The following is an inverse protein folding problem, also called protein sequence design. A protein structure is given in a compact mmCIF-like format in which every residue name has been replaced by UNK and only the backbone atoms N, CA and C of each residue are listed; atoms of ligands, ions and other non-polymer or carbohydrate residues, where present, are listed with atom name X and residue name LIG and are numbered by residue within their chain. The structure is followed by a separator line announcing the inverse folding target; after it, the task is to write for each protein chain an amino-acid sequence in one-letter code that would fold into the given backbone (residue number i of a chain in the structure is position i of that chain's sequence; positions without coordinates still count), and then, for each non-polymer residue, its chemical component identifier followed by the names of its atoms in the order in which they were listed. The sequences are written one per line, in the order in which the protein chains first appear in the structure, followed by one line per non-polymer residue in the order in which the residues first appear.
data_IF_667630107293
#
_entry.id   IF_667630107293
#
_cell.length_a   1.000
_cell.length_b   1.000
_cell.length_c   1.000
_cell.angle_alpha   90.00
_cell.angle_beta   90.00
_cell.angle_gamma   90.00
#
_symmetry.space_group_name_H-M   'P 1'
#
loop_
_entity.id
_entity.type
_entity.pdbx_description
1 polymer ?
#
# COMPACT_ATOMS: atom_id res chain seq x y z
N UNK A 1 4.33 -9.36 -7.26
CA UNK A 1 4.39 -8.94 -5.33
C UNK A 1 4.49 -10.75 -4.71
N UNK A 2 4.11 -11.62 -5.21
CA UNK A 2 4.38 -12.60 -4.12
C UNK A 2 5.59 -12.81 -3.58
N UNK A 3 6.90 -12.87 -4.91
CA UNK A 3 7.93 -13.11 -4.17
C UNK A 3 8.55 -11.91 -3.75
N UNK A 4 8.57 -10.63 -3.62
CA UNK A 4 9.13 -9.75 -3.29
C UNK A 4 8.82 -9.58 -1.90
N UNK A 5 9.96 -9.15 -0.71
CA UNK A 5 10.03 -8.72 0.42
C UNK A 5 9.35 -7.21 1.14
N UNK A 6 9.06 -6.40 0.15
CA UNK A 6 9.48 -5.24 0.01
C UNK A 6 8.37 -4.87 -1.19
N UNK A 7 7.31 -4.19 -0.98
CA UNK A 7 6.28 -3.29 -2.22
C UNK A 7 6.37 -1.74 -1.93
N UNK A 8 6.78 -1.24 -2.82
CA UNK A 8 6.63 -0.06 -3.17
C UNK A 8 5.50 0.63 -4.11
N UNK A 9 4.12 1.34 -3.67
CA UNK A 9 3.69 1.39 -4.88
C UNK A 9 3.17 3.07 -5.15
N UNK A 10 3.75 3.62 -6.18
CA UNK A 10 3.74 4.58 -6.54
C UNK A 10 2.43 5.31 -7.64
N UNK A 11 1.82 6.34 -7.19
CA UNK A 11 0.99 7.36 -8.13
C UNK A 11 0.75 8.72 -8.17
N UNK A 12 0.63 8.87 -9.52
CA UNK A 12 0.57 10.17 -10.01
C UNK A 12 -0.97 11.12 -9.07
N UNK A 13 -1.20 12.18 -8.64
CA UNK A 13 -2.24 11.91 -8.10
C UNK A 13 -3.25 13.20 -9.26
N UNK A 14 -4.61 12.58 -9.32
CA UNK A 14 -5.61 13.25 -10.28
C UNK A 14 -6.60 13.05 -9.52
N UNK A 15 -7.38 14.38 -9.31
CA UNK A 15 -8.59 14.93 -8.61
C UNK A 15 -8.73 13.96 -6.95
N UNK A 16 -7.43 14.58 -6.61
CA UNK A 16 -6.81 14.38 -4.73
C UNK A 16 -7.21 12.60 -4.60
N UNK A 17 -6.97 11.96 -5.76
CA UNK A 17 -6.84 10.21 -5.84
C UNK A 17 -5.84 10.08 -6.23
N UNK A 18 -5.87 8.36 -6.29
CA UNK A 18 -4.85 7.90 -6.86
C UNK A 18 -4.95 7.56 -8.53
N UNK A 19 -4.38 7.26 -9.23
CA UNK A 19 -4.25 7.13 -10.51
C UNK A 19 -5.23 6.18 -11.19
N UNK A 20 -6.25 6.03 -11.80
CA UNK A 20 -7.05 4.64 -11.88
C UNK A 20 -5.97 3.60 -12.02
N UNK A 21 -5.11 3.34 -13.08
CA UNK A 21 -3.77 2.32 -13.32
C UNK A 21 -3.31 1.72 -12.19
N UNK A 22 -3.51 2.58 -10.59
CA UNK A 22 -3.14 1.85 -9.44
C UNK A 22 -3.90 1.71 -8.45
N UNK A 23 -5.10 1.96 -8.74
CA UNK A 23 -6.89 1.53 -8.47
C UNK A 23 -6.43 0.36 -8.70
N UNK A 24 -6.76 0.18 -10.13
CA UNK A 24 -6.77 -1.23 -11.35
C UNK A 24 -5.60 -2.38 -10.32
N UNK A 25 -4.85 -2.00 -10.39
CA UNK A 25 -3.83 -2.99 -10.01
C UNK A 25 -4.43 -3.53 -8.47
N UNK A 26 -4.03 -2.70 -7.39
CA UNK A 26 -4.77 -2.80 -6.26
C UNK A 26 -6.39 -3.77 -6.14
N UNK A 27 -7.18 -3.28 -7.03
CA UNK A 27 -8.41 -4.14 -6.99
C UNK A 27 -7.92 -5.56 -7.81
N UNK A 28 -7.28 -5.67 -9.07
CA UNK A 28 -6.61 -6.87 -9.22
C UNK A 28 -5.84 -8.08 -8.47
N UNK A 29 -5.08 -7.37 -7.29
CA UNK A 29 -4.87 -7.80 -6.04
C UNK A 29 -6.16 -8.61 -5.13
N UNK A 30 -7.12 -8.51 -5.40
CA UNK A 30 -8.79 -9.09 -4.24
C UNK A 30 -7.71 -10.42 -4.76
N UNK A 31 -7.42 -11.01 -5.82
CA UNK A 31 -7.49 -12.63 -5.84
C UNK A 31 -6.46 -13.04 -4.94
N UNK A 32 -5.36 -12.09 -4.32
CA UNK A 32 -4.63 -12.53 -3.28
C UNK A 32 -4.98 -12.69 -2.08
N UNK A 33 -6.52 -12.47 -1.76
CA UNK A 33 -6.60 -12.69 -0.24
C UNK A 33 -7.58 -14.15 -0.34
N UNK A 34 -7.53 -14.92 -1.18
CA UNK A 34 -7.90 -16.44 -1.04
C UNK A 34 -6.91 -17.37 -1.44
N UNK A 35 -6.77 -18.60 -0.37
CA UNK A 35 -7.43 -18.44 0.28
C UNK A 35 -6.92 -17.75 2.00
N UNK A 36 -6.01 -17.37 2.04
CA UNK A 36 -5.09 -15.98 2.82
C UNK A 36 -4.33 -15.18 2.14
N UNK A 37 -4.13 -14.26 3.20
CA UNK A 37 -4.25 -12.89 2.71
C UNK A 37 -2.28 -13.38 2.10
N UNK A 38 -1.87 -13.46 1.01
CA UNK A 38 -0.85 -13.58 0.49
C UNK A 38 -0.13 -12.81 0.69
N UNK A 39 -0.23 -11.17 0.83
CA UNK A 39 0.88 -9.94 0.87
C UNK A 39 1.16 -10.02 2.04
N UNK A 40 0.81 -10.58 3.15
CA UNK A 40 0.51 -10.30 4.39
C UNK A 40 2.50 -10.39 4.94
N UNK A 41 3.00 -9.68 5.93
CA UNK A 41 4.43 -9.63 6.09
C UNK A 41 5.15 -8.93 5.46
N UNK A 42 4.92 -9.03 4.40
CA UNK A 42 5.96 -7.75 3.40
C UNK A 42 5.79 -6.29 3.38
N UNK A 43 7.03 -5.51 3.58
CA UNK A 43 6.71 -4.45 4.19
C UNK A 43 6.36 -3.25 3.01
N UNK A 44 6.00 -2.34 3.26
CA UNK A 44 5.25 -1.73 2.21
C UNK A 44 5.94 0.26 2.64
N UNK A 45 5.76 0.82 0.91
CA UNK A 45 6.01 2.20 0.97
C UNK A 45 4.99 2.65 0.06
N UNK A 46 4.75 4.01 0.47
CA UNK A 46 3.91 4.69 -0.61
C UNK A 46 4.11 6.14 -1.29
N UNK A 47 4.20 6.10 -2.42
CA UNK A 47 4.79 7.56 -3.12
C UNK A 47 3.71 7.97 -3.95
N UNK A 48 3.55 9.54 -3.37
CA UNK A 48 2.29 10.31 -4.32
C UNK A 48 2.65 11.62 -4.79
N UNK A 49 2.70 11.89 -5.93
CA UNK A 49 3.44 13.04 -6.76
C UNK A 49 2.39 14.09 -7.16
N UNK A 50 2.33 14.80 -6.91
CA UNK A 50 1.44 15.89 -6.95
C UNK A 50 1.74 17.73 -7.69
N UNK A 51 0.61 18.24 -8.14
CA UNK A 51 1.34 19.48 -9.19
C UNK A 51 1.22 20.25 -7.68
N UNK A 52 0.17 20.24 -6.80
CA UNK A 52 0.04 21.69 -5.90
C UNK A 52 -0.54 20.50 -4.62
N UNK A 53 -1.79 19.74 -4.55
CA UNK A 53 -2.29 19.07 -3.43
C UNK A 53 -2.77 17.91 -3.39
N UNK A 54 -3.96 17.68 -2.43
CA UNK A 54 -4.33 15.77 -2.44
C UNK A 54 -3.51 14.51 -2.65
N UNK A 55 -2.08 14.73 -2.34
CA UNK A 55 -1.06 13.74 -1.85
C UNK A 55 -1.40 12.89 -0.98
N UNK A 56 -1.77 13.81 0.42
CA UNK A 56 -2.15 12.79 1.24
C UNK A 56 -3.44 11.82 1.17
N UNK A 57 -4.35 12.35 0.37
CA UNK A 57 -5.81 11.64 0.29
C UNK A 57 -5.40 10.27 -0.52
N UNK A 58 -4.17 10.11 -1.57
CA UNK A 58 -3.88 9.02 -2.36
C UNK A 58 -3.27 8.12 -1.70
N UNK A 59 -2.22 8.28 -0.45
CA UNK A 59 -1.25 7.83 0.18
C UNK A 59 -2.25 7.35 1.07
N UNK A 60 -3.31 7.77 2.13
CA UNK A 60 -4.40 7.05 3.21
C UNK A 60 -5.16 5.80 2.46
N UNK A 61 -5.58 5.97 1.40
CA UNK A 61 -6.23 5.15 0.12
C UNK A 61 -4.96 3.79 0.10
N UNK A 62 -3.41 4.26 -0.33
CA UNK A 62 -2.50 3.32 -0.17
C UNK A 62 -2.37 2.15 0.97
N UNK A 63 -1.96 3.23 1.89
CA UNK A 63 -2.12 2.87 3.31
C UNK A 63 -3.02 1.87 3.90
N UNK A 64 -4.15 2.53 3.75
CA UNK A 64 -5.57 1.23 3.86
C UNK A 64 -5.18 0.03 2.97
N UNK A 65 -4.78 0.34 2.03
CA UNK A 65 -4.49 -0.78 1.15
C UNK A 65 -3.64 -1.93 1.63
N UNK A 66 -2.52 -1.29 2.73
CA UNK A 66 -1.06 -2.09 2.66
C UNK A 66 -1.77 -2.76 4.33
N UNK A 67 -2.70 -2.15 5.34
CA UNK A 67 -3.23 -2.55 6.33
C UNK A 67 -4.08 -3.28 6.41
N UNK A 68 -4.99 -3.37 5.27
CA UNK A 68 -6.20 -4.43 4.75
C UNK A 68 -4.98 -5.83 4.19
N UNK A 69 -4.17 -5.66 3.69
CA UNK A 69 -3.30 -6.73 3.37
C UNK A 69 -2.34 -7.14 4.70
N UNK A 70 -2.39 -6.95 5.76
CA UNK A 70 -2.01 -7.17 6.76
C UNK A 70 -0.01 -6.96 6.48
N UNK A 71 0.13 -5.70 5.43
CA UNK A 71 1.70 -5.49 5.58
C UNK A 71 2.08 -4.67 6.75
N UNK A 72 3.23 -4.29 6.81
CA UNK A 72 4.24 -3.39 7.75
C UNK A 72 4.64 -2.02 6.53
N UNK A 73 3.79 -1.25 6.33
CA UNK A 73 4.09 0.22 6.09
C UNK A 73 5.41 0.74 6.62
N UNK A 74 6.29 1.39 6.05
CA UNK A 74 7.16 1.90 6.63
C UNK A 74 7.39 3.51 6.60
N UNK A 75 6.90 3.84 5.52
CA UNK A 75 6.55 5.40 5.82
C UNK A 75 5.76 5.62 4.25
N UNK A 76 5.13 7.17 3.99
CA UNK A 76 4.86 7.32 2.87
C UNK A 76 5.01 8.86 2.51
N UNK A 77 5.45 8.91 1.10
CA UNK A 77 5.91 10.42 0.82
C UNK A 77 5.16 11.13 -0.50
N UNK A 78 4.71 12.47 0.14
CA UNK A 78 4.06 13.32 -0.69
C UNK A 78 5.66 14.04 -1.44
N UNK A 79 5.51 13.31 -2.39
CA UNK A 79 6.57 14.30 -3.62
C UNK A 79 5.61 15.88 -4.31
N UNK A 80 6.23 16.67 -5.20
CA UNK A 80 6.08 18.20 -5.57
C UNK A 80 6.28 17.84 -7.43
N UNK A 81 5.70 17.80 -8.34
CA UNK A 81 6.01 17.49 -9.85
C UNK A 81 5.00 18.29 -10.52
N UNK A 82 4.75 19.25 -11.75
CA UNK A 82 4.07 20.08 -12.08
C UNK A 82 4.37 19.34 -13.24
N UNK A 83 5.10 19.21 -14.06
CA UNK A 83 5.83 18.56 -15.09
C UNK A 83 6.89 17.74 -15.77
N UNK A 84 7.69 17.21 -16.46
CA UNK A 84 8.00 15.93 -16.42
C UNK A 84 9.23 16.07 -16.13
N UNK A 85 10.26 15.39 -15.01
CA UNK A 85 11.16 15.64 -14.50
C UNK A 85 11.45 16.60 -13.02
N UNK A 86 10.16 17.10 -13.13
CA UNK A 86 10.18 18.07 -11.73
C UNK A 86 10.32 17.51 -10.50
N UNK A 87 10.11 16.22 -10.21
CA UNK A 87 9.60 15.54 -9.22
C UNK A 87 11.48 15.03 -9.09
N UNK A 88 12.12 15.05 -9.66
CA UNK A 88 13.62 15.18 -9.48
C UNK A 88 14.51 16.16 -8.53
N UNK A 89 13.57 17.23 -8.79
CA UNK A 89 14.36 18.68 -8.70
C UNK A 89 13.58 19.13 -6.92
N UNK A 90 12.38 18.01 -6.80
CA UNK A 90 11.70 17.76 -5.34
C UNK A 90 12.59 17.61 -4.57
N UNK A 91 13.65 18.10 -3.62
CA UNK A 91 14.63 18.00 -2.84
C UNK A 91 14.06 17.01 -1.67
N UNK A 92 12.95 17.78 -1.36
CA UNK A 92 11.93 17.30 -0.08
C UNK A 92 11.93 15.90 -0.01
N UNK A 93 10.97 15.74 -1.02
CA UNK A 93 10.57 14.76 -1.56
C UNK A 93 11.49 13.30 -2.11
N UNK A 94 12.55 13.53 -2.72
CA UNK A 94 13.56 12.54 -3.19
C UNK A 94 14.35 12.07 -1.21
N UNK A 95 14.63 13.16 -1.12
CA UNK A 95 15.11 12.79 0.36
C UNK A 95 14.21 11.47 1.15
N UNK A 96 12.89 12.29 1.17
CA UNK A 96 11.82 11.15 2.03
C UNK A 96 11.88 9.70 1.74
N UNK A 97 11.70 9.93 0.01
CA UNK A 97 11.54 8.59 -0.77
C UNK A 97 12.94 7.77 -0.24
N UNK A 98 13.82 8.55 -0.33
CA UNK A 98 15.56 7.61 0.13
C UNK A 98 15.17 7.21 1.54
N UNK A 99 14.91 7.58 2.70
CA UNK A 99 14.75 7.62 3.87
C UNK A 99 13.74 6.62 4.15
N UNK A 100 12.56 6.46 3.45
CA UNK A 100 11.84 5.43 3.58
C UNK A 100 12.58 4.07 3.11
N UNK A 101 13.28 4.13 1.83
CA UNK A 101 13.77 3.11 1.16
C UNK A 101 14.67 2.58 2.50
N UNK A 102 15.25 3.60 3.61
CA UNK A 102 16.30 3.27 4.20
C UNK A 102 15.17 2.28 5.43
N UNK A 103 14.02 2.94 5.60
CA UNK A 103 13.16 1.94 6.93
C UNK A 103 12.75 1.23 6.32
N UNK A 104 12.36 0.89 5.12
CA UNK A 104 11.75 -0.50 4.42
C UNK A 104 13.18 -1.56 4.52
N UNK A 105 14.54 -0.93 4.01
CA UNK A 105 15.46 -2.08 4.53
C UNK A 105 15.87 -2.52 6.14
N UNK A 106 15.58 -1.54 6.70
CA UNK A 106 15.80 -1.73 8.46
C UNK A 106 14.23 -3.14 8.52
N UNK A 107 12.89 -2.36 8.33
CA UNK A 107 12.01 -3.22 8.74
C UNK A 107 12.09 -4.71 7.99
N UNK A 108 12.90 -5.44 6.75
CA UNK A 108 12.89 -6.34 6.08
C UNK A 108 13.56 -7.23 7.27
N UNK A 109 14.64 -6.31 7.16
CA UNK A 109 16.10 -6.80 8.28
C UNK A 109 15.55 -7.60 9.56
N UNK A 110 14.12 -7.29 10.19
CA UNK A 110 13.75 -7.48 11.64
C UNK A 110 13.05 -8.70 11.56
N UNK A 111 12.52 -9.28 9.78
CA UNK A 111 11.63 -10.63 9.89
C UNK A 111 10.40 -10.37 10.78
N UNK A 112 9.65 -9.22 10.99
CA UNK A 112 8.37 -9.33 11.77
C UNK A 112 7.56 -10.06 10.59
N UNK A 113 6.44 -10.59 11.71
CA UNK A 113 5.46 -11.73 11.05
C UNK A 113 4.27 -11.42 12.28
N UNK A 114 3.12 -11.22 11.41
CA UNK A 114 2.01 -11.78 11.86
C UNK A 114 1.82 -13.34 12.84
N UNK A 115 1.17 -13.00 14.02
CA UNK A 115 0.84 -14.87 13.89
C UNK A 115 -0.15 -15.33 12.41
N UNK A 116 -0.32 -16.64 12.63
CA UNK A 116 -1.01 -17.35 11.66
C UNK A 116 -2.62 -17.08 11.67
N UNK A 117 -2.73 -17.04 13.14
CA UNK A 117 -4.47 -16.63 13.09
C UNK A 117 -4.70 -15.41 12.69
N UNK A 118 -4.10 -14.08 12.59
CA UNK A 118 -4.09 -13.08 11.95
C UNK A 118 -4.19 -13.07 10.14
N UNK A 119 -3.75 -14.40 9.60
CA UNK A 119 -3.51 -14.17 8.11
C UNK A 119 -4.79 -14.64 7.68
N UNK A 120 -5.96 -14.41 7.74
CA UNK A 120 -7.38 -14.81 6.95
C UNK A 120 -7.83 -13.42 6.78
N UNK A 121 -8.76 -12.88 5.66
CA UNK A 121 -9.78 -11.33 5.85
C UNK A 121 -10.51 -11.56 6.78
N UNK A 122 -10.80 -10.26 7.06
CA UNK A 122 -11.47 -9.97 8.39
C UNK A 122 -13.10 -10.54 8.13
N UNK A 123 -13.42 -10.04 7.05
CA UNK A 123 -14.84 -10.77 6.32
C UNK A 123 -14.96 -12.15 6.84
N UNK A 124 -13.94 -13.16 7.03
CA UNK A 124 -14.20 -14.53 6.84
C UNK A 124 -14.52 -14.73 8.74
N UNK A 125 -14.05 -13.70 9.87
CA UNK A 125 -14.33 -14.04 11.11
C UNK A 125 -15.83 -13.16 11.01
N UNK A 126 -16.61 -12.24 10.25
CA UNK A 126 -17.43 -12.17 10.44
C UNK A 126 -18.59 -13.08 10.39
N UNK A 127 -18.31 -13.48 8.77
CA UNK A 127 -19.43 -15.02 7.85
C UNK A 127 -19.21 -15.65 8.87
N UNK A 128 -18.50 -16.01 10.33
CA UNK A 128 -18.26 -17.69 10.90
C UNK A 128 -19.08 -17.04 11.75
N UNK A 129 -18.68 -16.19 12.49
CA UNK A 129 -19.76 -15.53 13.51
C UNK A 129 -20.84 -14.97 13.74
N UNK A 130 -21.05 -14.16 12.47
CA UNK A 130 -22.33 -13.87 12.64
C UNK A 130 -23.60 -14.51 11.34
N UNK A 131 -23.40 -15.69 10.97
CA UNK A 131 -23.71 -16.19 9.28
C UNK A 131 -24.33 -15.68 8.77
N UNK A 132 -23.34 -14.35 8.27
CA UNK A 132 -23.88 -13.19 7.54
C UNK A 132 -24.57 -14.51 6.27
N UNK A 133 -25.75 -13.77 5.67
CA UNK A 133 -26.36 -14.28 4.60
C UNK A 133 -24.93 -14.58 3.09
N UNK A 134 -24.78 -15.54 2.66
CA UNK A 134 -23.90 -15.30 1.67
C UNK A 134 -24.56 -15.20 0.09
N UNK A 135 -23.68 -13.55 -0.03
CA UNK A 135 -24.56 -13.06 -0.88
C UNK A 135 -24.41 -13.79 -2.09
N UNK A 136 -24.81 -14.22 -3.08
CA UNK A 136 -24.60 -14.94 -4.40
C UNK A 136 -23.69 -13.63 -5.14
N UNK A 137 -22.49 -14.12 -5.49
CA UNK A 137 -21.41 -13.32 -6.42
C UNK A 137 -21.90 -13.71 -7.89
#
# INVERSE_FOLDING_TARGET
MLNAEGIVIGTPVYYWSIAGQTKVLMDRTFALLHPRLQLTNKVAGAIAVTAREGAYNALNIMERYFLSNHMFPADSVAGLAAEKGDAAKDERGMKSAYEMGRQMAMLMGQNLKFPEEFNVPMYRHIDEKYKAPSYPI
#
